data_IF_189973364839
#
_entry.id   IF_189973364839
#
_cell.length_a   1.000
_cell.length_b   1.000
_cell.length_c   1.000
_cell.angle_alpha   90.00
_cell.angle_beta   90.00
_cell.angle_gamma   90.00
#
_symmetry.space_group_name_H-M   'P 1'
#
loop_
_entity.id
_entity.type
_entity.pdbx_description
1 polymer ?
#
# COMPACT_ATOMS: atom_id res chain seq x y z
N UNK A 1 -13.48 -43.37 1.11
CA UNK A 1 -13.60 -42.43 0.04
C UNK A 1 -13.33 -40.87 0.39
N UNK A 2 -13.80 -40.39 0.90
CA UNK A 2 -13.72 -39.28 0.77
C UNK A 2 -12.49 -38.48 1.42
N UNK A 3 -11.43 -38.96 2.06
CA UNK A 3 -10.29 -38.24 2.91
C UNK A 3 -9.52 -38.55 1.21
N UNK A 4 -9.76 -39.36 0.37
CA UNK A 4 -8.65 -39.56 -0.45
C UNK A 4 -8.66 -38.54 -1.87
N UNK A 5 -10.31 -38.43 -2.05
CA UNK A 5 -10.65 -36.97 -2.65
C UNK A 5 -10.04 -35.95 -2.33
N UNK A 6 -9.67 -35.17 -0.80
CA UNK A 6 -9.31 -34.67 -0.17
C UNK A 6 -7.54 -34.34 -0.64
N UNK A 7 -7.15 -35.48 -0.13
CA UNK A 7 -5.64 -35.90 -0.18
C UNK A 7 -5.29 -35.36 -2.29
N UNK A 8 -6.09 -36.41 -2.76
CA UNK A 8 -5.78 -35.99 -4.26
C UNK A 8 -5.99 -34.90 -4.93
N UNK A 9 -7.22 -33.96 -4.27
CA UNK A 9 -7.06 -32.38 -4.75
C UNK A 9 -5.76 -31.80 -3.72
N UNK A 10 -5.70 -31.65 -2.87
CA UNK A 10 -4.36 -30.81 -1.71
C UNK A 10 -3.28 -31.63 -2.83
N UNK A 11 -2.70 -32.73 -3.57
CA UNK A 11 -1.65 -32.76 -4.23
C UNK A 11 -1.95 -32.26 -5.27
N UNK A 12 -2.78 -32.26 -5.77
CA UNK A 12 -3.34 -31.84 -7.32
C UNK A 12 -2.94 -29.79 -7.20
N UNK A 13 -3.71 -29.63 -5.95
CA UNK A 13 -3.19 -27.76 -6.05
C UNK A 13 -1.97 -27.49 -5.39
N UNK A 14 -1.23 -28.33 -4.99
CA UNK A 14 0.66 -28.50 -4.49
C UNK A 14 1.39 -28.60 -6.29
N UNK A 15 0.80 -29.36 -7.20
CA UNK A 15 1.76 -29.29 -8.45
C UNK A 15 1.12 -27.97 -9.20
N UNK A 16 0.51 -27.43 -8.87
CA UNK A 16 0.52 -25.57 -10.03
C UNK A 16 1.49 -25.09 -9.52
N UNK A 17 1.87 -25.04 -8.18
CA UNK A 17 3.37 -23.97 -7.96
C UNK A 17 4.56 -24.18 -8.91
N UNK A 18 4.52 -23.36 -10.11
CA UNK A 18 5.37 -22.77 -11.23
C UNK A 18 5.70 -21.57 -11.37
N UNK A 19 6.54 -21.16 -11.34
CA UNK A 19 7.64 -20.27 -11.84
C UNK A 19 6.78 -18.50 -11.71
N UNK A 20 6.25 -17.82 -11.18
CA UNK A 20 6.09 -16.54 -11.85
C UNK A 20 7.77 -15.53 -11.87
N UNK A 21 7.54 -15.73 -13.03
CA UNK A 21 8.87 -13.84 -13.20
C UNK A 21 8.51 -12.92 -12.73
N UNK A 22 9.41 -12.32 -11.61
CA UNK A 22 10.05 -11.34 -11.00
C UNK A 22 9.60 -10.12 -11.50
N UNK A 23 8.26 -9.13 -11.40
CA UNK A 23 8.76 -7.44 -11.68
C UNK A 23 8.05 -7.30 -9.99
N UNK A 24 9.02 -6.23 -9.70
CA UNK A 24 9.10 -6.13 -8.18
C UNK A 24 7.71 -4.37 -8.10
N UNK A 25 7.14 -4.73 -7.42
CA UNK A 25 6.44 -3.51 -6.81
C UNK A 25 7.11 -3.33 -5.74
N UNK A 26 6.39 -1.91 -4.95
CA UNK A 26 7.22 -1.41 -3.89
C UNK A 26 6.01 -1.89 -2.58
N UNK A 27 6.72 -2.15 -1.58
CA UNK A 27 5.69 -3.31 -0.14
C UNK A 27 6.11 -1.82 0.72
N UNK A 28 4.77 -1.60 1.11
CA UNK A 28 4.47 -0.63 2.18
C UNK A 28 3.94 -0.71 3.80
N UNK A 29 4.87 -0.64 5.01
CA UNK A 29 4.72 -0.49 5.73
C UNK A 29 3.93 0.61 6.61
N UNK A 30 3.80 1.82 5.68
CA UNK A 30 3.24 3.00 5.42
C UNK A 30 1.69 2.90 5.74
N UNK A 31 0.74 1.56 5.02
CA UNK A 31 -0.40 1.44 5.63
C UNK A 31 -1.06 1.32 6.90
N UNK A 32 0.08 1.47 7.85
CA UNK A 32 -0.62 1.34 9.40
C UNK A 32 -0.52 3.11 10.30
N UNK A 33 -0.16 3.62 9.27
CA UNK A 33 0.45 4.64 9.07
C UNK A 33 -1.13 6.03 8.45
N UNK A 34 -1.37 5.25 7.00
CA UNK A 34 -2.19 5.41 6.36
C UNK A 34 -3.27 4.48 5.66
N UNK A 35 -4.46 4.31 6.73
CA UNK A 35 -5.73 3.37 6.05
C UNK A 35 -6.49 3.40 4.74
N UNK A 36 -6.48 5.16 4.56
CA UNK A 36 -6.90 5.62 3.39
C UNK A 36 -6.32 5.49 2.22
N UNK A 37 -4.85 5.63 2.19
CA UNK A 37 -4.27 4.87 1.05
C UNK A 37 -4.62 3.53 0.49
N UNK A 38 -4.99 2.86 1.49
CA UNK A 38 -4.96 1.56 1.42
C UNK A 38 -6.14 1.45 0.89
N UNK A 39 -7.25 1.82 1.54
CA UNK A 39 -8.42 1.24 0.80
C UNK A 39 -9.44 2.77 1.15
N UNK A 40 -9.75 3.15 -0.36
CA UNK A 40 -10.64 4.68 -0.06
C UNK A 40 -12.35 4.15 0.52
N UNK A 41 -12.70 3.33 0.55
CA UNK A 41 -13.81 3.05 1.45
C UNK A 41 -13.34 3.71 3.17
N UNK A 42 -12.40 3.68 3.23
CA UNK A 42 -11.97 4.45 4.41
C UNK A 42 -12.68 5.86 4.92
N UNK A 43 -12.84 6.64 3.51
CA UNK A 43 -13.26 7.50 3.53
C UNK A 43 -14.68 7.91 4.21
N UNK A 44 -14.90 8.76 5.06
CA UNK A 44 -16.49 8.73 6.05
C UNK A 44 -16.53 7.94 7.00
N UNK A 45 -15.61 7.40 7.35
CA UNK A 45 -15.22 6.13 8.36
C UNK A 45 -15.34 6.52 10.14
N UNK A 46 -14.53 7.93 9.76
CA UNK A 46 -14.32 8.78 11.05
C UNK A 46 -15.09 9.70 10.98
N UNK A 47 -15.78 10.11 12.27
CA UNK A 47 -16.66 11.33 12.14
C UNK A 47 -16.08 13.07 12.19
N UNK A 48 -14.56 12.88 11.80
CA UNK A 48 -13.72 13.95 11.55
C UNK A 48 -13.01 14.38 10.25
N UNK A 49 -12.64 15.28 9.68
CA UNK A 49 -11.26 14.88 8.71
C UNK A 49 -10.07 15.03 9.47
N UNK A 50 -8.91 14.38 8.26
CA UNK A 50 -7.94 14.00 8.61
C UNK A 50 -6.93 14.16 7.46
N UNK A 51 -5.69 15.05 7.87
CA UNK A 51 -4.82 14.87 6.79
C UNK A 51 -3.47 14.12 7.03
N UNK A 52 -2.96 13.58 6.29
CA UNK A 52 -1.14 13.06 6.53
C UNK A 52 -0.34 13.39 5.14
N UNK A 53 0.62 13.27 6.23
CA UNK A 53 1.91 13.41 5.15
C UNK A 53 2.60 12.09 5.44
N UNK A 54 3.06 11.39 4.33
CA UNK A 54 3.57 10.04 4.82
C UNK A 54 5.26 10.21 3.57
N UNK A 55 6.25 10.29 4.23
CA UNK A 55 7.56 9.92 3.28
C UNK A 55 8.52 8.86 3.96
N UNK A 56 9.15 7.95 2.99
CA UNK A 56 9.64 6.59 3.34
C UNK A 56 11.12 6.77 1.90
N UNK A 57 12.11 6.17 2.81
CA UNK A 57 13.03 6.15 1.97
C UNK A 57 13.22 4.71 2.20
N UNK A 58 13.37 4.18 1.09
CA UNK A 58 13.75 2.54 1.19
C UNK A 58 15.21 1.93 0.71
N UNK A 59 15.69 0.99 1.30
CA UNK A 59 17.01 0.57 1.08
C UNK A 59 18.31 1.53 1.00
N UNK A 60 18.32 2.00 1.65
CA UNK A 60 19.26 3.01 1.32
C UNK A 60 20.84 2.61 1.29
N UNK A 61 21.43 3.29 0.40
CA UNK A 61 22.86 2.66 -0.30
C UNK A 61 22.69 1.85 -1.37
N UNK A 62 21.36 1.27 -1.72
CA UNK A 62 21.40 0.34 -2.85
C UNK A 62 21.14 1.25 -4.03
N UNK A 63 22.31 1.08 -4.98
CA UNK A 63 22.74 1.46 -6.27
C UNK A 63 22.20 2.91 -6.26
N UNK A 64 23.19 3.61 -5.46
CA UNK A 64 23.16 5.06 -5.24
C UNK A 64 21.84 5.60 -4.52
N UNK A 65 20.89 5.50 -5.15
CA UNK A 65 19.51 6.20 -4.59
C UNK A 65 18.39 4.89 -4.63
N UNK A 66 18.15 4.49 -3.30
CA UNK A 66 16.79 3.10 -3.20
C UNK A 66 15.57 3.68 -3.68
N UNK A 67 14.52 3.55 -3.52
CA UNK A 67 13.50 3.42 -3.48
C UNK A 67 12.71 4.78 -2.75
N UNK A 68 11.61 6.21 -3.38
CA UNK A 68 11.88 6.71 -2.64
C UNK A 68 10.16 7.16 -2.74
N UNK A 69 9.17 7.36 -1.73
CA UNK A 69 7.81 7.61 -1.73
C UNK A 69 7.35 8.94 -0.86
N UNK A 70 6.82 9.65 -1.37
CA UNK A 70 5.85 10.85 -0.35
C UNK A 70 4.74 10.43 -1.13
N UNK A 71 3.81 11.22 0.57
CA UNK A 71 1.97 10.95 -0.51
C UNK A 71 1.76 12.16 0.81
N UNK A 72 0.99 12.61 0.25
CA UNK A 72 -0.03 13.41 1.65
C UNK A 72 -1.75 13.01 0.86
N UNK A 73 -2.25 13.07 1.98
CA UNK A 73 -3.63 13.08 1.88
C UNK A 73 -4.55 13.53 2.66
N UNK A 74 -6.21 13.94 2.06
CA UNK A 74 -6.94 14.36 3.18
C UNK A 74 -8.43 13.87 3.14
N UNK A 75 -8.63 13.25 3.83
CA UNK A 75 -10.07 12.53 4.17
C UNK A 75 -11.19 12.77 5.49
N UNK A 76 -12.28 12.71 5.04
CA UNK A 76 -13.42 12.66 6.16
C UNK A 76 -14.29 12.38 5.79
N UNK A 77 -16.01 12.78 6.90
CA UNK A 77 -16.99 12.39 6.24
C UNK A 77 -18.12 13.63 5.68
N UNK A 78 -19.20 13.71 5.01
CA UNK A 78 -20.07 14.59 5.03
C UNK A 78 -20.91 14.88 5.85
N UNK A 79 -20.98 16.29 6.21
CA UNK A 79 -21.62 16.74 7.92
C UNK A 79 -22.75 15.67 8.14
N UNK A 80 -23.73 15.82 6.81
CA UNK A 80 -25.06 15.23 7.07
C UNK A 80 -25.97 14.20 6.73
N UNK A 81 -24.55 13.64 5.86
CA UNK A 81 -24.45 12.83 5.04
C UNK A 81 -23.82 11.37 5.48
N UNK A 82 -24.34 10.15 5.34
CA UNK A 82 -23.73 9.36 5.12
C UNK A 82 -22.68 8.70 4.39
N UNK A 83 -22.13 9.34 3.86
CA UNK A 83 -20.87 9.98 2.54
C UNK A 83 -19.90 10.44 3.40
N UNK A 84 -18.58 10.15 2.49
CA UNK A 84 -17.62 10.10 2.80
C UNK A 84 -16.71 11.12 1.80
N UNK A 85 -16.10 11.72 1.23
CA UNK A 85 -14.77 12.23 0.25
C UNK A 85 -13.51 12.32 0.61
N UNK A 86 -12.55 12.50 -0.25
CA UNK A 86 -11.23 12.33 0.14
C UNK A 86 -10.18 13.03 -1.12
N UNK A 87 -8.97 13.12 -1.05
CA UNK A 87 -8.18 13.29 -2.06
C UNK A 87 -6.91 12.95 -1.45
N UNK A 88 -6.03 12.14 -2.35
CA UNK A 88 -4.32 12.25 -2.12
C UNK A 88 -3.65 12.89 -3.28
N UNK A 89 -2.66 13.30 -3.06
CA UNK A 89 -1.28 13.20 -3.82
C UNK A 89 -0.08 11.99 -3.66
N UNK A 90 0.29 11.13 -4.21
CA UNK A 90 1.44 10.80 -4.17
C UNK A 90 2.68 10.28 -4.97
N UNK A 91 4.03 10.55 -5.03
CA UNK A 91 4.85 10.84 -6.04
C UNK A 91 6.03 9.27 -5.29
N UNK A 92 6.17 8.50 -6.47
CA UNK A 92 7.11 7.48 -5.88
C UNK A 92 7.63 7.72 -6.87
N UNK A 93 9.11 7.09 -6.53
CA UNK A 93 10.58 7.14 -7.26
C UNK A 93 11.50 5.72 -7.13
N UNK A 94 11.24 5.41 -8.37
CA UNK A 94 11.95 3.89 -8.30
C UNK A 94 13.30 3.82 -9.41
N UNK A 95 14.46 3.89 -9.05
CA UNK A 95 15.36 3.89 -10.08
C UNK A 95 15.14 4.60 -10.91
N UNK A 96 15.16 4.73 -12.76
CA UNK A 96 14.82 5.62 -13.53
C UNK A 96 13.08 6.11 -13.88
N UNK A 97 12.26 5.11 -12.71
CA UNK A 97 11.19 5.34 -12.62
C UNK A 97 10.45 6.34 -11.63
N UNK A 98 9.59 6.96 -12.68
CA UNK A 98 8.79 7.96 -11.44
C UNK A 98 7.47 7.90 -11.83
N UNK A 99 6.68 7.92 -10.68
CA UNK A 99 5.14 7.73 -10.99
C UNK A 99 4.05 8.79 -9.55
N UNK A 100 3.79 10.21 -10.88
CA UNK A 100 3.12 10.80 -9.60
C UNK A 100 1.64 10.67 -9.71
N UNK A 101 0.94 10.39 -9.15
CA UNK A 101 -0.54 10.21 -8.73
C UNK A 101 -1.70 11.38 -7.98
N UNK A 102 -2.41 11.99 -8.76
CA UNK A 102 -3.49 12.70 -8.09
C UNK A 102 -5.03 12.01 -8.25
N UNK A 103 -5.57 11.86 -7.10
CA UNK A 103 -6.63 10.80 -6.79
C UNK A 103 -7.62 11.63 -6.26
N UNK A 104 -9.03 11.67 -6.63
CA UNK A 104 -10.10 11.95 -5.46
C UNK A 104 -10.84 10.79 -5.29
N UNK A 105 -11.90 10.93 -3.86
CA UNK A 105 -12.51 9.97 -3.92
C UNK A 105 -13.83 9.93 -3.08
N UNK A 106 -14.60 9.43 -3.49
CA UNK A 106 -16.02 9.41 -2.62
C UNK A 106 -16.23 7.84 -2.13
N UNK A 107 -17.18 8.12 -0.92
CA UNK A 107 -17.08 6.99 -0.27
C UNK A 107 -18.45 6.73 0.26
N UNK A 108 -19.34 6.17 0.25
CA UNK A 108 -20.89 5.80 0.56
C UNK A 108 -20.86 4.50 2.27
N UNK A 109 -21.07 5.00 2.91
CA UNK A 109 -21.24 4.15 4.77
C UNK A 109 -22.99 3.82 4.88
N UNK A 110 -23.11 3.04 4.86
CA UNK A 110 -23.92 2.55 5.23
C UNK A 110 -24.39 1.93 6.99
N UNK A 111 -25.30 2.01 7.29
CA UNK A 111 -24.89 1.05 8.84
C UNK A 111 -25.77 -0.12 8.38
N UNK A 112 -25.59 -1.56 8.55
CA UNK A 112 -26.10 -2.58 8.61
C UNK A 112 -26.98 -2.79 10.17
N UNK A 113 -26.82 -2.50 11.36
CA UNK A 113 -26.69 -2.15 12.78
C UNK A 113 -26.75 -1.66 13.14
N UNK A 114 -26.86 -1.25 14.88
CA UNK A 114 -26.22 -0.43 16.09
C UNK A 114 -24.65 -0.78 16.30
N UNK A 115 -24.28 -2.00 15.66
CA UNK A 115 -22.63 -1.96 15.95
C UNK A 115 -21.91 -2.34 14.60
N UNK A 116 -22.23 -2.51 13.83
CA UNK A 116 -21.96 -2.23 12.22
C UNK A 116 -21.88 -1.48 10.98
N UNK A 117 -21.02 -1.57 10.50
CA UNK A 117 -20.98 -0.47 9.20
C UNK A 117 -20.38 -0.90 8.13
N UNK A 118 -20.90 -0.69 6.96
CA UNK A 118 -20.13 -1.27 5.96
C UNK A 118 -19.81 0.27 5.07
N UNK A 119 -18.78 0.29 4.29
CA UNK A 119 -18.27 1.26 3.35
C UNK A 119 -17.98 0.95 2.31
N UNK A 120 -18.45 1.28 0.73
CA UNK A 120 -17.97 1.30 -0.68
C UNK A 120 -17.15 2.51 -1.11
N UNK A 121 -15.99 2.42 -1.31
CA UNK A 121 -15.44 3.71 -1.77
C UNK A 121 -15.02 3.56 -3.24
N UNK A 122 -14.98 4.63 -3.92
CA UNK A 122 -14.58 4.55 -5.51
C UNK A 122 -13.30 5.94 -5.49
N UNK A 123 -12.65 5.44 -6.00
CA UNK A 123 -11.38 6.75 -6.67
C UNK A 123 -11.09 6.77 -7.73
N UNK A 124 -11.14 7.93 -8.42
CA UNK A 124 -10.88 9.03 -9.66
C UNK A 124 -9.36 9.36 -9.60
N UNK A 125 -8.40 8.76 -10.23
CA UNK A 125 -7.59 9.58 -10.62
C UNK A 125 -6.47 10.33 -11.93
N UNK A 126 -5.32 11.03 -11.61
CA UNK A 126 -4.51 11.10 -12.91
C UNK A 126 -3.43 10.40 -12.67
N UNK A 127 -2.99 9.85 -13.62
CA UNK A 127 -1.00 9.29 -13.45
C UNK A 127 -0.39 9.85 -14.58
N UNK A 128 0.66 10.32 -13.86
CA UNK A 128 1.98 10.62 -14.70
C UNK A 128 2.85 9.44 -14.43
N UNK A 129 2.93 8.97 -15.50
CA UNK A 129 4.56 7.95 -15.22
C UNK A 129 5.68 8.54 -16.11
N UNK A 130 6.76 8.32 -15.63
CA UNK A 130 7.95 9.11 -15.99
C UNK A 130 9.04 8.24 -16.02
N UNK A 131 9.64 8.14 -17.61
CA UNK A 131 11.16 7.20 -17.24
C UNK A 131 12.11 8.16 -18.10
N UNK A 132 13.14 7.97 -16.93
CA UNK A 132 14.30 8.70 -17.62
C UNK A 132 15.37 7.36 -17.65
N UNK A 133 15.50 7.77 -19.50
CA UNK A 133 16.67 6.66 -19.55
C UNK A 133 18.33 6.78 -19.48
N UNK A 134 18.32 8.80 -19.59
CA UNK A 134 19.94 9.07 -19.23
C UNK A 134 20.36 8.50 -18.27
N UNK A 135 19.87 8.49 -16.47
CA UNK A 135 20.61 7.86 -15.74
C UNK A 135 20.44 6.20 -15.67
N UNK A 136 20.26 5.36 -17.09
CA UNK A 136 20.54 4.08 -16.84
C UNK A 136 21.96 3.87 -17.72
N UNK A 137 22.70 3.27 -16.93
CA UNK A 137 24.37 2.87 -17.27
C UNK A 137 24.26 1.27 -17.06
N UNK A 138 24.68 0.98 -18.60
CA UNK A 138 25.24 -0.60 -18.80
C UNK A 138 26.13 -0.77 -18.99
N UNK A 139 27.18 -1.69 -18.13
CA UNK A 139 28.38 -2.58 -18.81
C UNK A 139 27.69 -3.14 -19.31
N UNK A 140 28.53 -2.86 -20.82
CA UNK A 140 28.52 -3.06 -22.35
C UNK A 140 27.63 -2.48 -23.90
N UNK A 141 28.68 -2.40 -24.56
CA UNK A 141 28.18 -1.34 -25.71
C UNK A 141 26.85 -2.37 -26.65
N UNK A 142 26.02 -3.03 -25.48
CA UNK A 142 24.70 -3.39 -26.29
C UNK A 142 23.64 -2.32 -26.85
N UNK A 143 23.64 -1.59 -27.56
CA UNK A 143 22.66 -0.62 -28.00
C UNK A 143 21.27 -1.34 -27.87
N UNK A 144 20.36 -0.94 -26.86
CA UNK A 144 18.91 -1.69 -27.09
C UNK A 144 18.19 -0.95 -28.09
N UNK A 145 17.54 -1.17 -28.70
CA UNK A 145 16.58 0.17 -29.81
C UNK A 145 14.98 0.09 -29.03
N UNK A 146 14.99 -0.80 -28.21
CA UNK A 146 13.69 -0.34 -27.34
C UNK A 146 13.96 0.71 -25.81
N UNK A 147 15.33 1.20 -26.00
CA UNK A 147 15.92 2.07 -24.95
C UNK A 147 15.60 3.22 -25.39
N UNK A 148 15.46 4.12 -24.52
CA UNK A 148 15.17 6.04 -25.11
C UNK A 148 16.23 6.24 -24.28
N UNK A 149 17.13 7.03 -24.65
CA UNK A 149 18.66 7.71 -24.25
C UNK A 149 17.50 9.06 -23.30
N UNK A 150 16.63 9.64 -23.40
CA UNK A 150 15.92 10.48 -23.19
C UNK A 150 14.78 10.08 -21.89
N UNK A 151 13.65 11.24 -21.75
CA UNK A 151 12.97 11.26 -20.79
C UNK A 151 11.43 11.08 -21.32
N UNK A 152 11.05 10.34 -20.88
CA UNK A 152 9.54 9.80 -21.28
C UNK A 152 8.31 9.62 -20.39
N UNK A 153 7.08 10.54 -21.00
CA UNK A 153 6.41 10.87 -20.08
C UNK A 153 5.01 10.27 -20.48
N UNK A 154 4.43 9.11 -20.00
CA UNK A 154 2.95 9.43 -20.21
C UNK A 154 1.71 9.41 -19.10
N UNK A 155 0.66 9.71 -19.73
CA UNK A 155 -0.29 10.33 -18.56
C UNK A 155 -1.37 9.47 -18.60
N UNK A 156 -2.31 8.86 -18.07
CA UNK A 156 -3.35 7.96 -17.66
C UNK A 156 -4.01 8.18 -16.50
N UNK A 157 -5.29 7.81 -16.96
CA UNK A 157 -6.60 7.51 -15.72
C UNK A 157 -6.17 6.47 -14.40
N UNK A 158 -6.61 6.65 -13.61
CA UNK A 158 -6.51 5.70 -12.62
C UNK A 158 -7.99 5.62 -12.04
N UNK A 159 -8.05 4.37 -11.31
CA UNK A 159 -9.59 3.88 -10.98
C UNK A 159 -8.87 2.92 -9.53
N UNK A 160 -9.85 3.37 -8.36
CA UNK A 160 -9.49 2.17 -7.69
C UNK A 160 -10.88 2.00 -6.40
N UNK A 161 -11.11 0.92 -6.24
CA UNK A 161 -12.53 0.52 -5.83
C UNK A 161 -11.86 -0.09 -3.83
N UNK A 162 -13.20 -0.16 -3.14
CA UNK A 162 -12.64 -0.37 -2.08
C UNK A 162 -14.01 -0.59 -1.43
N UNK A 163 -13.97 -1.50 -0.54
CA UNK A 163 -15.12 -2.05 0.64
C UNK A 163 -14.53 -2.15 1.94
N UNK A 164 -15.04 -1.52 3.16
CA UNK A 164 -14.71 -1.86 4.35
C UNK A 164 -15.89 -1.81 4.91
N UNK A 165 -15.72 -2.91 5.90
CA UNK A 165 -16.78 -3.07 7.36
C UNK A 165 -16.45 -2.99 8.48
N UNK A 166 -17.03 -2.16 9.38
CA UNK A 166 -16.52 -1.88 10.66
C UNK A 166 -17.31 -1.41 11.77
N UNK A 167 -16.58 -1.48 12.68
CA UNK A 167 -17.56 -1.65 14.36
C UNK A 167 -16.18 -0.79 15.00
N UNK A 168 -16.57 -0.49 16.42
CA UNK A 168 -16.22 0.25 17.33
C UNK A 168 -14.60 -0.57 17.66
N UNK A 169 -14.45 -1.77 17.49
CA UNK A 169 -13.46 -2.62 17.59
C UNK A 169 -12.59 -3.50 16.52
N UNK A 170 -13.35 -3.40 15.64
CA UNK A 170 -13.02 -4.08 15.04
C UNK A 170 -13.24 -3.20 13.16
N UNK A 171 -12.10 -3.77 12.21
CA UNK A 171 -11.77 -3.29 10.90
C UNK A 171 -12.10 -4.84 9.90
N UNK A 172 -12.55 -4.70 8.89
CA UNK A 172 -12.03 -5.68 7.56
C UNK A 172 -12.29 -5.14 6.60
N UNK A 173 -11.62 -4.71 5.53
CA UNK A 173 -11.71 -4.17 4.39
C UNK A 173 -10.73 -5.00 2.53
N UNK A 174 -11.31 -4.95 1.80
CA UNK A 174 -10.60 -5.14 0.61
C UNK A 174 -10.96 -3.99 -0.31
N UNK A 175 -9.60 -4.17 -0.77
CA UNK A 175 -9.38 -2.70 -1.96
C UNK A 175 -9.08 -3.58 -3.49
N UNK A 176 -9.21 -2.97 -4.37
CA UNK A 176 -8.33 -3.18 -5.48
C UNK A 176 -7.58 -1.93 -6.43
N UNK A 177 -6.61 -1.14 -6.75
CA UNK A 177 -5.89 -0.63 -6.94
C UNK A 177 -5.51 -0.86 -8.48
N UNK A 178 -5.62 0.68 -9.27
CA UNK A 178 -5.03 0.39 -10.20
C UNK A 178 -5.97 -0.35 -11.45
N UNK A 179 -7.24 -0.16 -11.55
CA UNK A 179 -8.50 -1.08 -11.81
C UNK A 179 -8.30 -0.97 -13.69
N UNK A 180 -7.91 0.32 -13.81
CA UNK A 180 -8.02 0.48 -15.37
C UNK A 180 -6.56 -0.66 -16.09
N UNK A 181 -5.50 -0.74 -15.47
CA UNK A 181 -4.86 -1.82 -16.08
C UNK A 181 -4.05 -0.44 -17.24
N UNK A 182 -3.56 0.36 -17.15
CA UNK A 182 -2.88 1.14 -17.96
C UNK A 182 -1.91 0.45 -19.05
N UNK A 183 -1.82 0.66 -20.02
CA UNK A 183 -0.79 -0.06 -20.68
C UNK A 183 0.17 1.24 -20.85
N UNK A 184 1.76 1.02 -21.01
CA UNK A 184 2.93 1.43 -21.09
C UNK A 184 3.50 1.40 -22.01
N UNK A 185 2.58 1.24 -23.26
CA UNK A 185 3.57 1.34 -24.44
C UNK A 185 4.28 2.68 -24.74
N UNK A 186 5.63 2.16 -24.42
CA UNK A 186 6.56 3.11 -24.43
C UNK A 186 7.59 3.29 -26.27
N UNK A 187 6.70 2.20 -26.70
CA UNK A 187 7.72 2.28 -28.07
C UNK A 187 6.24 1.30 -29.43
N UNK A 188 5.07 2.55 -29.99
CA UNK A 188 4.20 1.88 -30.54
C UNK A 188 4.52 0.58 -32.11
N UNK A 189 5.77 1.38 -32.23
CA UNK A 189 6.28 -0.15 -33.52
C UNK A 189 7.18 -1.10 -32.84
N UNK A 190 7.78 -1.29 -31.72
CA UNK A 190 8.49 -2.99 -30.94
C UNK A 190 7.01 -3.48 -30.42
N UNK A 191 6.16 -2.39 -29.57
CA UNK A 191 5.40 -3.38 -28.48
C UNK A 191 4.59 -4.45 -29.27
N UNK A 192 4.31 -4.08 -29.88
CA UNK A 192 3.58 -5.06 -30.98
C UNK A 192 4.16 -6.67 -31.12
N UNK A 193 5.54 -6.89 -31.57
CA UNK A 193 5.90 -8.23 -31.80
C UNK A 193 6.34 -8.67 -30.13
N UNK A 194 6.53 -7.85 -29.25
CA UNK A 194 7.45 -8.41 -27.71
C UNK A 194 6.76 -8.59 -26.32
N UNK A 195 5.12 -7.69 -26.52
CA UNK A 195 4.47 -7.91 -25.35
C UNK A 195 4.39 -6.88 -24.89
N UNK A 196 3.11 -6.48 -24.25
CA UNK A 196 2.50 -4.66 -23.92
C UNK A 196 2.93 -5.07 -22.10
N UNK A 197 3.71 -3.85 -21.48
CA UNK A 197 3.49 -3.81 -20.82
C UNK A 197 2.47 -3.36 -19.55
N UNK A 198 2.12 -3.58 -18.88
CA UNK A 198 0.75 -3.45 -17.70
C UNK A 198 0.95 -2.49 -16.81
N UNK A 199 0.33 -1.72 -15.88
CA UNK A 199 0.45 -1.57 -14.91
C UNK A 199 -0.50 -2.87 -14.25
N UNK A 200 0.52 -3.18 -13.20
CA UNK A 200 -0.43 -4.45 -12.39
C UNK A 200 -1.32 -4.04 -11.65
N UNK A 201 -2.41 -4.55 -11.27
CA UNK A 201 -3.15 -4.49 -10.61
C UNK A 201 -2.93 -5.15 -9.25
N UNK A 202 -3.52 -4.09 -7.90
CA UNK A 202 -3.41 -5.09 -6.80
C UNK A 202 -4.25 -4.81 -5.92
N UNK A 203 -4.62 -6.01 -5.40
CA UNK A 203 -5.39 -6.22 -4.57
C UNK A 203 -5.20 -6.33 -3.02
N UNK A 204 -5.78 -5.45 -2.16
CA UNK A 204 -5.50 -5.59 -1.00
C UNK A 204 -6.37 -6.61 0.11
N UNK A 205 -6.55 -7.21 1.23
CA UNK A 205 -7.31 -7.63 2.16
C UNK A 205 -6.40 -7.03 3.73
N UNK A 206 -7.28 -6.08 4.13
CA UNK A 206 -6.73 -5.38 5.70
C UNK A 206 -7.75 -5.88 6.27
N UNK A 207 -7.53 -6.33 7.99
CA UNK A 207 -7.96 -5.78 9.19
C UNK A 207 -7.26 -6.08 9.84
N UNK A 208 -8.27 -6.18 11.66
CA UNK A 208 -7.58 -5.64 12.84
C UNK A 208 -8.73 -5.41 13.72
N UNK A 209 -8.16 -5.22 15.02
CA UNK A 209 -8.99 -5.23 16.35
C UNK A 209 -8.26 -4.53 17.24
N UNK A 210 -9.24 -3.32 17.84
CA UNK A 210 -8.68 -2.68 19.22
C UNK A 210 -8.72 -2.94 20.15
N UNK A 211 -8.29 -3.88 20.70
CA UNK A 211 -8.20 -4.23 22.09
C UNK A 211 -8.14 -3.51 23.05
N UNK A 212 -8.83 -2.67 24.25
CA UNK A 212 -8.58 -2.13 25.62
C UNK A 212 -7.92 -2.88 26.59
N UNK A 213 -7.33 -2.97 26.79
CA UNK A 213 -6.51 -3.67 27.63
C UNK A 213 -7.02 -3.00 29.17
N UNK A 214 -6.84 -1.96 29.59
CA UNK A 214 -6.71 -0.74 30.74
C UNK A 214 -7.22 0.02 30.30
N UNK A 215 -7.62 1.38 31.33
CA UNK A 215 -7.67 2.21 30.96
C UNK A 215 -6.12 3.52 30.26
N UNK A 216 -5.67 2.99 30.56
CA UNK A 216 -3.93 3.61 30.21
C UNK A 216 -3.86 2.48 28.76
N UNK A 217 -3.70 1.50 28.81
CA UNK A 217 -3.10 0.55 27.27
C UNK A 217 -4.54 -0.11 26.42
N UNK A 218 -3.97 0.41 25.23
CA UNK A 218 -4.92 -0.44 23.89
C UNK A 218 -3.63 -0.98 23.37
N UNK A 219 -4.19 -2.29 22.61
CA UNK A 219 -3.49 -3.12 21.80
C UNK A 219 -4.06 -3.39 20.32
N UNK A 220 -3.51 -2.75 19.09
CA UNK A 220 -3.58 -2.95 18.10
C UNK A 220 -3.22 -4.43 16.94
N UNK A 221 -3.68 -5.49 17.15
CA UNK A 221 -3.00 -6.33 16.60
C UNK A 221 -3.77 -6.13 14.67
N UNK A 222 -2.86 -6.14 13.58
CA UNK A 222 -3.24 -5.79 11.93
C UNK A 222 -2.47 -7.01 11.64
N UNK A 223 -3.34 -6.85 10.07
CA UNK A 223 -2.67 -7.53 9.19
C UNK A 223 -3.07 -7.20 7.81
N UNK A 224 -2.24 -6.90 6.78
CA UNK A 224 -2.48 -6.90 5.49
C UNK A 224 -1.85 -7.72 4.51
N UNK A 225 -2.63 -8.24 3.59
CA UNK A 225 -2.12 -9.13 2.44
C UNK A 225 -2.55 -8.50 1.48
N UNK A 226 -1.62 -8.69 0.79
CA UNK A 226 -1.34 -7.61 -0.95
C UNK A 226 -1.12 -8.77 -1.98
N UNK A 227 -2.03 -9.06 -3.03
CA UNK A 227 -2.43 -9.50 -4.17
C UNK A 227 -1.73 -9.12 -5.45
N UNK A 228 -0.33 -9.57 -5.91
CA UNK A 228 -0.32 -8.65 -7.24
C UNK A 228 -0.20 -9.31 -8.80
N UNK A 229 -0.67 -8.86 -9.59
CA UNK A 229 -1.26 -10.04 -10.66
C UNK A 229 0.62 -10.33 -11.39
N UNK A 230 0.67 -11.10 -11.90
CA UNK A 230 0.34 -12.53 -11.69
C UNK A 230 0.27 -12.73 -10.46
N UNK A 231 0.02 -13.33 -9.11
CA UNK A 231 0.18 -14.22 -8.22
C UNK A 231 1.61 -14.08 -7.15
N UNK A 232 1.78 -12.63 -6.94
CA UNK A 232 3.16 -11.93 -5.95
C UNK A 232 2.35 -11.84 -4.64
N UNK A 233 1.84 -12.78 -3.75
CA UNK A 233 1.50 -12.77 -2.18
C UNK A 233 2.32 -12.37 -1.38
N UNK A 234 1.86 -10.46 -0.89
CA UNK A 234 3.22 -10.36 0.51
C UNK A 234 2.47 -10.46 1.60
N UNK A 235 2.59 -10.33 2.71
CA UNK A 235 1.38 -10.37 4.03
C UNK A 235 2.28 -9.85 5.11
N UNK A 236 1.96 -8.57 5.48
CA UNK A 236 2.17 -8.27 7.22
C UNK A 236 1.18 -8.46 8.16
N UNK A 237 2.16 -8.57 9.19
CA UNK A 237 1.35 -9.04 10.40
C UNK A 237 2.17 -7.77 11.29
N UNK A 238 1.04 -7.32 11.96
CA UNK A 238 1.23 -5.87 12.91
C UNK A 238 0.73 -5.93 14.52
N UNK A 239 1.41 -5.11 15.59
CA UNK A 239 1.04 -5.04 16.09
C UNK A 239 1.39 -4.05 16.76
N UNK A 240 0.29 -3.00 17.46
CA UNK A 240 0.66 -1.76 17.88
C UNK A 240 0.16 -1.16 19.16
N UNK A 241 0.93 -0.96 20.18
CA UNK A 241 0.60 -0.96 21.71
C UNK A 241 -0.02 0.63 21.88
N UNK A 242 -0.57 1.18 22.54
CA UNK A 242 -1.11 2.85 22.71
C UNK A 242 -1.28 2.84 24.19
N UNK A 243 -0.28 3.68 24.30
CA UNK A 243 -0.74 4.31 26.24
C UNK A 243 -1.05 5.52 26.09
N UNK A 244 -2.19 5.63 26.98
CA UNK A 244 -3.14 6.97 26.78
C UNK A 244 -3.64 8.09 26.03
N UNK A 245 -3.66 6.96 24.54
CA UNK A 245 -3.71 7.53 23.57
C UNK A 245 -3.03 8.61 23.03
N UNK A 246 -1.84 8.99 23.79
CA UNK A 246 -1.07 9.93 24.08
C UNK A 246 0.55 9.50 22.73
N UNK A 247 0.93 8.08 23.09
CA UNK A 247 2.00 7.50 22.97
C UNK A 247 2.24 5.98 22.24
N UNK A 248 2.20 6.09 21.26
CA UNK A 248 2.15 4.27 21.02
C UNK A 248 3.77 3.97 20.28
N UNK A 249 3.97 2.64 20.19
CA UNK A 249 4.89 1.59 19.72
C UNK A 249 4.68 0.86 18.62
N UNK A 250 5.20 0.04 18.18
CA UNK A 250 4.43 -0.69 17.34
C UNK A 250 5.70 -2.11 16.41
N UNK A 251 5.25 -3.26 16.78
CA UNK A 251 6.25 -3.67 15.16
C UNK A 251 5.55 -4.28 14.06
N UNK A 252 5.98 -4.88 13.06
CA UNK A 252 5.80 -5.26 11.63
C UNK A 252 6.65 -6.41 11.60
N UNK A 253 5.97 -7.39 11.08
CA UNK A 253 6.42 -8.49 10.51
C UNK A 253 6.13 -8.60 8.35
N UNK A 254 6.81 -8.57 7.99
CA UNK A 254 6.62 -9.03 6.43
C UNK A 254 6.97 -10.31 5.71
N UNK A 255 6.36 -10.66 5.29
CA UNK A 255 6.61 -11.81 4.75
C UNK A 255 6.23 -12.20 3.15
N UNK A 256 6.61 -13.14 2.63
CA UNK A 256 6.14 -13.26 1.09
C UNK A 256 6.21 -12.23 0.25
N UNK A 257 7.60 -12.43 0.34
CA UNK A 257 8.53 -11.79 -1.22
C UNK A 257 8.79 -12.55 -2.47
N UNK A 258 8.63 -11.90 -3.53
CA UNK A 258 8.78 -12.46 -4.73
C UNK A 258 8.50 -14.27 -4.87
N UNK A 259 7.02 -13.73 -4.93
CA UNK A 259 6.72 -15.40 -4.46
C UNK A 259 6.64 -16.45 -3.85
N UNK A 260 7.86 -16.42 -2.95
CA UNK A 260 8.27 -17.55 -1.50
C UNK A 260 7.71 -16.62 -0.23
N UNK A 261 7.24 -17.60 0.31
CA UNK A 261 6.92 -17.51 1.78
C UNK A 261 8.40 -16.79 2.51
N UNK A 262 9.23 -16.68 2.21
CA UNK A 262 10.21 -16.06 2.96
C UNK A 262 10.49 -14.64 3.96
N UNK A 263 11.05 -14.33 4.98
CA UNK A 263 11.26 -13.29 5.69
C UNK A 263 11.83 -12.40 5.04
N UNK A 264 11.11 -11.24 4.92
CA UNK A 264 11.30 -10.26 3.97
C UNK A 264 11.69 -8.91 4.80
N UNK A 265 10.85 -8.31 6.28
CA UNK A 265 11.51 -7.12 6.88
C UNK A 265 10.53 -7.57 8.07
N UNK A 266 11.20 -7.37 8.92
CA UNK A 266 11.00 -6.08 10.37
C UNK A 266 11.10 -4.85 10.46
N UNK A 267 10.01 -4.48 11.31
CA UNK A 267 10.15 -3.12 11.18
C UNK A 267 9.58 -2.78 12.98
N UNK A 268 10.45 -1.61 13.44
CA UNK A 268 10.07 -1.07 14.46
C UNK A 268 9.49 0.46 14.31
N UNK A 269 8.72 0.57 15.13
CA UNK A 269 7.99 1.84 14.94
C UNK A 269 7.16 2.18 16.37
N UNK A 270 7.40 3.37 16.42
CA UNK A 270 7.23 4.46 17.28
C UNK A 270 6.03 5.67 17.07
N UNK A 271 5.56 5.92 17.77
CA UNK A 271 4.76 7.76 17.55
C UNK A 271 4.29 8.30 18.88
N UNK A 272 3.69 9.38 18.34
CA UNK A 272 2.73 10.61 19.31
C UNK A 272 1.78 11.30 18.97
N UNK A 273 1.03 11.09 19.89
CA UNK A 273 -0.41 11.55 19.27
C UNK A 273 -0.32 13.14 20.12
N UNK A 274 -0.71 14.15 19.92
CA UNK A 274 -0.52 15.47 20.51
C UNK A 274 -2.13 16.25 20.24
N UNK A 275 -2.52 15.69 21.82
CA UNK A 275 -4.14 16.66 21.95
C UNK A 275 -5.04 15.72 20.91
N UNK A 276 -4.99 14.09 20.88
CA UNK A 276 -5.78 13.77 19.44
C UNK A 276 -5.68 14.40 18.04
N UNK A 277 -5.02 15.54 17.72
CA UNK A 277 -4.63 16.49 16.92
C UNK A 277 -3.78 16.31 16.00
N UNK A 278 -2.53 16.27 16.65
CA UNK A 278 -1.17 16.25 15.63
C UNK A 278 -0.78 14.59 15.99
N UNK A 279 -0.10 13.87 14.62
CA UNK A 279 0.15 12.57 14.88
C UNK A 279 1.21 12.62 14.49
N UNK A 280 2.43 12.11 14.84
CA UNK A 280 3.57 11.95 14.54
C UNK A 280 4.27 10.40 14.60
N UNK A 281 4.41 9.56 13.67
CA UNK A 281 5.01 8.70 13.33
C UNK A 281 6.01 8.23 12.87
N UNK A 282 6.84 7.40 13.65
CA UNK A 282 8.45 7.13 13.08
C UNK A 282 8.44 5.42 12.46
N UNK A 283 9.02 4.64 11.47
CA UNK A 283 9.07 2.87 11.28
C UNK A 283 10.90 3.10 10.81
N UNK A 284 11.03 1.95 11.10
CA UNK A 284 12.20 1.44 10.94
C UNK A 284 12.24 0.20 10.29
N UNK A 285 12.35 -0.19 9.06
CA UNK A 285 11.82 -1.33 8.58
C UNK A 285 13.79 -2.47 8.47
N UNK A 286 14.69 -2.76 8.96
CA UNK A 286 15.06 -3.92 8.86
C UNK A 286 14.70 -5.14 7.81
N UNK A 287 16.02 -5.27 6.48
CA UNK A 287 15.51 -6.01 5.73
C UNK A 287 16.73 -7.33 6.29
N UNK A 288 15.42 -8.21 5.65
CA UNK A 288 15.95 -9.67 6.12
C UNK A 288 15.88 -10.68 4.86
N UNK A 289 15.39 -10.32 3.86
CA UNK A 289 15.51 -11.17 2.59
C UNK A 289 16.97 -11.15 1.91
N UNK A 290 17.41 -11.40 1.17
CA UNK A 290 18.73 -11.35 0.69
C UNK A 290 19.55 -10.28 0.01
N UNK A 291 18.07 -9.41 -0.80
CA UNK A 291 18.76 -8.23 -0.86
C UNK A 291 19.11 -7.55 0.42
N UNK A 292 19.00 -7.68 1.40
CA UNK A 292 20.10 -7.11 2.50
C UNK A 292 21.69 -7.23 2.71
N UNK A 293 22.18 -8.09 1.42
CA UNK A 293 23.69 -7.82 1.21
C UNK A 293 23.78 -6.59 -0.09
N UNK A 294 22.92 -6.35 -0.28
CA UNK A 294 23.33 -4.96 -1.40
C UNK A 294 22.28 -3.39 -1.06
N UNK A 295 21.46 -3.73 0.00
CA UNK A 295 20.55 -2.67 0.70
C UNK A 295 20.74 -2.48 1.85
N UNK A 296 20.90 -1.14 2.47
CA UNK A 296 20.52 -0.84 3.82
C UNK A 296 18.87 -1.04 4.46
N UNK A 297 18.89 0.17 5.53
CA UNK A 297 17.66 -0.30 5.88
C UNK A 297 16.56 0.64 5.36
N UNK A 298 15.00 1.14 5.90
CA UNK A 298 14.50 1.14 5.35
C UNK A 298 13.97 2.26 6.59
N UNK A 299 13.54 4.17 6.27
CA UNK A 299 13.03 4.92 7.04
C UNK A 299 11.80 5.26 6.59
N UNK A 300 10.72 5.52 7.78
CA UNK A 300 8.99 6.13 7.45
C UNK A 300 9.26 7.47 8.53
N UNK A 301 8.49 8.57 7.45
CA UNK A 301 7.90 9.68 8.83
C UNK A 301 6.56 8.85 8.45
N UNK A 302 5.74 10.01 9.65
CA UNK A 302 4.43 10.17 9.45
C UNK A 302 4.35 11.75 10.10
N UNK A 303 3.84 12.49 9.15
CA UNK A 303 3.09 13.54 10.46
C UNK A 303 1.41 13.72 9.68
N UNK A 304 0.23 14.05 11.31
CA UNK A 304 -1.09 13.94 10.24
C UNK A 304 -1.15 14.97 11.07
N UNK A 305 -2.66 15.52 10.91
CA UNK A 305 -3.27 16.72 11.44
C UNK A 305 -5.07 16.35 11.33
N UNK A 306 -5.66 15.97 12.29
CA UNK A 306 -7.11 15.56 12.81
C UNK A 306 -7.62 16.51 13.41
N UNK A 307 -8.70 16.88 12.53
CA UNK A 307 -9.71 18.15 12.57
C UNK A 307 -10.83 17.94 13.88
N UNK A 308 -11.42 18.84 14.03
CA UNK A 308 -12.64 18.26 15.54
C UNK A 308 -13.76 17.88 14.75
N UNK A 309 -14.23 16.97 15.61
CA UNK A 309 -15.82 16.09 15.12
C UNK A 309 -16.44 17.46 14.13
N UNK A 310 -17.28 16.49 13.34
CA UNK A 310 -17.91 17.30 12.05
C UNK A 310 -18.90 16.50 12.58
N UNK A 311 -19.08 15.33 12.63
CA UNK A 311 -20.43 14.68 12.88
C UNK A 311 -20.37 14.22 14.73
#
# INVERSE_FOLDING_TARGET
>A
MKSLKLIIFIVFCLVFIKQINAQQAPYYTQYMFNDYLVNPAVAGTFNHFKIRANSRIQWTGFGGEGPRTMSISGYGPFKEKDMGYGGYIYNDVTGPESRLTLGGTYAYNIAINDAWRISGGLSFGYMQYKLDGAIMHFDDDLYDPAMTNGVETKNSLDANLGFYAYSTFYYVGISAHQLLGNKYNVHELIDSAQGISRLTQHVYLSGGANFILNRDFAITPSALIKYTSPGLIGVDINAKVTYQRIVWGGLSYRFGSAGYFTSDALAVMAGYNYENKIYIGLAYDITLSDIRRYSGSTFEVMVGYQFNNVK
#
